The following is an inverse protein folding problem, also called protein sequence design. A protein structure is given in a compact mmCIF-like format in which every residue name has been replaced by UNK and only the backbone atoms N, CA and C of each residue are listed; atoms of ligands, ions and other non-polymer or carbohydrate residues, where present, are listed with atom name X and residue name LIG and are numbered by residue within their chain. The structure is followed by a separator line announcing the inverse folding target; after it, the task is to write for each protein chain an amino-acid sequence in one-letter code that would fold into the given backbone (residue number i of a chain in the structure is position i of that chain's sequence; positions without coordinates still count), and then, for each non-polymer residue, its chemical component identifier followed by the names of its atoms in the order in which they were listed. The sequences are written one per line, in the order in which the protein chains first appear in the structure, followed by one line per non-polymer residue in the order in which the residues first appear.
data_IF_127709627752
#
_entry.id   IF_127709627752
#
_cell.length_a   1.000
_cell.length_b   1.000
_cell.length_c   1.000
_cell.angle_alpha   90.00
_cell.angle_beta   90.00
_cell.angle_gamma   90.00
#
_symmetry.space_group_name_H-M   'P 1'
#
loop_
_entity.id
_entity.type
_entity.pdbx_description
1 polymer ?
#
# COMPACT_ATOMS: atom_id res chain seq x y z
N UNK A 1 -29.72 9.24 -25.01
CA UNK A 1 -29.49 9.76 -23.66
C UNK A 1 -29.01 8.40 -23.28
N UNK A 2 -27.79 8.20 -23.15
CA UNK A 2 -26.16 7.03 -23.11
C UNK A 2 -25.69 7.36 -21.32
N UNK A 3 -25.98 6.44 -20.79
CA UNK A 3 -25.97 6.76 -18.86
C UNK A 3 -24.45 6.82 -18.91
N UNK A 4 -23.60 6.76 -17.81
CA UNK A 4 -22.69 7.66 -17.67
C UNK A 4 -21.93 5.86 -16.97
N UNK A 5 -20.81 5.11 -18.36
CA UNK A 5 -20.62 4.10 -18.18
C UNK A 5 -19.29 4.43 -17.33
N UNK A 6 -19.62 3.92 -15.59
CA UNK A 6 -18.22 4.44 -15.17
C UNK A 6 -17.28 2.98 -14.86
N UNK A 7 -16.66 3.35 -16.06
CA UNK A 7 -15.48 2.60 -16.37
C UNK A 7 -14.46 2.50 -14.78
N UNK A 8 -14.40 2.15 -14.25
CA UNK A 8 -13.47 2.00 -13.30
C UNK A 8 -12.35 1.39 -14.01
N UNK A 9 -11.44 2.45 -14.10
CA UNK A 9 -10.13 2.41 -14.77
C UNK A 9 -9.33 2.06 -14.12
N UNK A 10 -9.30 0.47 -14.30
CA UNK A 10 -7.83 -0.45 -13.78
C UNK A 10 -6.99 1.09 -12.87
N UNK A 11 -6.90 0.97 -11.94
CA UNK A 11 -5.54 1.65 -11.14
C UNK A 11 -4.54 0.47 -11.64
N UNK A 12 -3.36 1.02 -12.34
CA UNK A 12 -2.73 0.37 -13.22
C UNK A 12 -1.37 -0.66 -12.81
N UNK A 13 -0.70 -1.12 -13.64
CA UNK A 13 0.21 -2.01 -12.60
C UNK A 13 1.24 -1.02 -11.87
N UNK A 14 2.17 -0.98 -10.79
CA UNK A 14 2.76 -0.01 -10.17
C UNK A 14 3.96 -1.14 -10.65
N UNK A 15 4.93 -0.44 -11.16
CA UNK A 15 6.40 -1.13 -11.61
C UNK A 15 7.30 -1.45 -10.76
N UNK A 16 7.97 -2.35 -11.20
CA UNK A 16 8.87 -2.78 -9.58
C UNK A 16 10.15 -1.30 -10.27
N UNK A 17 11.18 -1.15 -9.07
CA UNK A 17 12.08 -0.54 -9.22
C UNK A 17 13.25 -0.74 -10.09
N UNK A 18 13.99 0.01 -10.98
CA UNK A 18 14.80 -0.43 -12.02
C UNK A 18 16.56 -0.51 -11.01
N UNK A 19 16.54 0.23 -10.16
CA UNK A 19 17.41 0.36 -9.01
C UNK A 19 17.56 -0.74 -7.85
N UNK A 20 19.05 -1.59 -7.84
CA UNK A 20 18.79 -2.46 -6.55
C UNK A 20 18.29 -0.91 -5.13
N UNK A 21 18.15 -1.82 -4.07
CA UNK A 21 17.61 -1.20 -2.72
C UNK A 21 19.08 -0.86 -2.17
N UNK A 22 19.81 -0.77 -2.71
CA UNK A 22 20.99 -0.22 -2.28
C UNK A 22 21.76 0.94 -2.66
N UNK A 23 20.96 1.45 -4.16
CA UNK A 23 21.12 2.60 -4.94
C UNK A 23 20.68 3.46 -4.38
N UNK A 24 21.11 4.71 -4.46
CA UNK A 24 21.30 5.95 -3.65
C UNK A 24 19.96 6.37 -4.53
N UNK A 25 19.36 6.26 -5.88
CA UNK A 25 18.05 6.47 -6.44
C UNK A 25 16.99 5.62 -6.11
N UNK A 26 17.20 4.77 -5.30
CA UNK A 26 15.88 3.75 -5.13
C UNK A 26 14.84 3.81 -4.62
N UNK A 27 14.76 5.01 -3.57
CA UNK A 27 13.72 5.45 -2.95
C UNK A 27 12.76 6.37 -3.79
N UNK A 28 13.30 6.82 -4.66
CA UNK A 28 12.72 8.35 -5.51
C UNK A 28 12.37 7.12 -6.28
N UNK A 29 12.69 6.22 -7.06
CA UNK A 29 12.36 5.68 -8.17
C UNK A 29 10.55 4.82 -7.44
N UNK A 30 10.93 4.12 -6.46
CA UNK A 30 9.78 4.17 -5.83
C UNK A 30 8.59 4.67 -5.70
N UNK A 31 8.93 6.29 -5.15
CA UNK A 31 8.08 7.35 -4.68
C UNK A 31 7.71 8.02 -6.23
N UNK A 32 8.37 8.24 -7.55
CA UNK A 32 7.56 7.92 -8.69
C UNK A 32 6.47 7.15 -9.24
N UNK A 33 6.82 5.67 -8.68
CA UNK A 33 6.24 4.05 -9.23
C UNK A 33 4.80 4.47 -8.84
N UNK A 34 4.89 5.13 -7.40
CA UNK A 34 3.61 4.88 -6.54
C UNK A 34 3.02 6.03 -6.59
N UNK A 35 3.99 7.54 -6.69
CA UNK A 35 3.19 8.48 -6.89
C UNK A 35 1.79 8.57 -7.39
N UNK A 36 1.24 7.86 -8.48
CA UNK A 36 0.29 8.33 -9.53
C UNK A 36 -0.90 7.72 -8.89
N UNK A 37 -0.73 6.49 -8.39
CA UNK A 37 -2.07 5.80 -7.83
C UNK A 37 -2.47 6.65 -6.21
N UNK A 38 -1.55 7.04 -5.39
CA UNK A 38 -1.75 7.91 -4.24
C UNK A 38 -2.67 8.52 -4.94
N UNK A 39 -2.44 10.09 -6.05
CA UNK A 39 -3.07 10.43 -6.54
C UNK A 39 -4.67 10.34 -7.05
N UNK A 40 -4.78 9.17 -7.72
CA UNK A 40 -5.77 8.48 -8.48
C UNK A 40 -6.45 8.20 -6.59
N UNK A 41 -5.66 7.51 -5.70
CA UNK A 41 -7.04 7.39 -4.75
C UNK A 41 -7.45 8.78 -3.92
N UNK A 42 -6.91 9.50 -4.02
CA UNK A 42 -7.08 11.09 -3.53
C UNK A 42 -8.13 12.07 -4.49
N UNK A 43 -8.04 11.62 -5.84
CA UNK A 43 -8.87 11.94 -6.89
C UNK A 43 -10.18 11.34 -6.24
N UNK A 44 -10.45 9.83 -5.94
CA UNK A 44 -11.80 9.15 -5.87
C UNK A 44 -12.17 9.46 -4.64
N UNK A 45 -11.31 10.42 -3.40
CA UNK A 45 -11.98 10.28 -1.98
C UNK A 45 -12.63 11.51 -2.60
N UNK A 46 -12.07 12.39 -3.04
CA UNK A 46 -12.53 13.54 -3.47
C UNK A 46 -14.11 14.24 -4.19
N UNK A 47 -13.85 12.91 -5.37
CA UNK A 47 -15.16 12.39 -6.03
C UNK A 47 -16.46 12.26 -5.53
N UNK A 48 -15.91 11.25 -3.84
CA UNK A 48 -16.94 10.66 -3.14
C UNK A 48 -16.87 11.70 -2.21
N UNK A 49 -16.66 13.14 -2.72
CA UNK A 49 -17.24 14.48 -1.50
C UNK A 49 -16.29 14.36 0.03
N UNK A 50 -15.10 13.79 0.03
CA UNK A 50 -14.55 13.99 1.53
C UNK A 50 -14.02 14.90 1.55
N UNK A 51 -13.79 15.66 2.81
CA UNK A 51 -13.11 16.63 2.76
C UNK A 51 -11.43 16.60 2.94
N UNK A 52 -10.85 17.37 2.70
CA UNK A 52 -9.55 17.36 2.03
C UNK A 52 -8.75 17.52 3.35
N UNK A 53 -9.65 17.74 4.67
CA UNK A 53 -8.65 17.54 5.73
C UNK A 53 -8.73 16.11 6.51
N UNK A 54 -9.86 15.34 5.90
CA UNK A 54 -10.01 14.32 6.40
C UNK A 54 -8.97 12.65 6.02
N UNK A 55 -9.03 13.45 4.37
CA UNK A 55 -7.78 12.25 3.71
C UNK A 55 -6.25 11.70 3.88
N UNK A 56 -6.00 12.82 3.95
CA UNK A 56 -4.27 12.17 4.63
C UNK A 56 -4.18 11.85 6.12
N UNK A 57 -4.81 12.20 7.15
CA UNK A 57 -5.15 11.68 8.62
C UNK A 57 -5.91 10.42 7.99
N UNK A 58 -6.23 9.55 7.58
CA UNK A 58 -7.05 8.61 7.19
C UNK A 58 -5.81 7.31 6.79
N UNK A 59 -4.93 8.45 5.31
CA UNK A 59 -4.22 7.29 4.91
C UNK A 59 -2.91 6.95 5.38
N UNK A 60 -2.29 8.21 6.57
CA UNK A 60 -1.72 7.88 7.54
C UNK A 60 -1.75 6.81 7.84
N UNK A 61 -3.03 6.90 8.50
CA UNK A 61 -3.86 5.61 9.77
C UNK A 61 -3.67 4.56 9.52
N UNK A 62 -4.02 4.25 7.93
CA UNK A 62 -4.11 3.20 7.45
C UNK A 62 -2.62 2.04 7.20
N UNK A 63 -1.38 2.89 6.75
CA UNK A 63 -0.13 2.92 6.36
C UNK A 63 0.24 2.01 7.43
N UNK A 64 -0.27 3.12 9.18
CA UNK A 64 0.54 2.54 10.07
C UNK A 64 0.13 1.19 10.36
N UNK A 65 -1.42 1.24 10.58
CA UNK A 65 -2.10 -0.34 10.56
C UNK A 65 -1.36 -1.31 10.21
N UNK A 66 -1.22 -1.03 8.41
CA UNK A 66 -0.96 -1.94 7.75
C UNK A 66 0.56 -2.52 7.60
N UNK A 67 1.64 -1.53 8.40
CA UNK A 67 3.43 -1.63 8.77
C UNK A 67 2.97 -2.97 10.17
N UNK A 68 2.24 -2.18 10.62
CA UNK A 68 1.84 -2.99 12.30
C UNK A 68 1.26 -4.56 11.71
N UNK A 69 0.41 -4.70 10.96
CA UNK A 69 0.00 -6.13 10.97
C UNK A 69 0.52 -6.83 10.14
N UNK A 70 1.63 -6.37 9.31
CA UNK A 70 2.93 -7.19 8.94
C UNK A 70 3.63 -7.68 9.74
N UNK A 71 3.96 -6.82 10.57
CA UNK A 71 4.79 -6.92 12.10
C UNK A 71 4.32 -8.36 12.82
N UNK A 72 3.31 -7.95 13.43
CA UNK A 72 2.18 -8.90 13.85
C UNK A 72 2.09 -10.72 13.04
N UNK A 73 2.38 -10.65 11.80
CA UNK A 73 2.19 -11.80 10.94
C UNK A 73 3.47 -12.61 11.14
N UNK A 74 4.71 -11.92 10.89
CA UNK A 74 5.77 -11.73 10.89
C UNK A 74 6.24 -12.88 12.13
N UNK A 75 6.17 -12.20 12.90
CA UNK A 75 6.04 -12.99 14.40
C UNK A 75 5.28 -13.98 15.19
N UNK A 76 3.88 -14.31 15.22
CA UNK A 76 3.00 -15.32 14.57
C UNK A 76 3.71 -15.99 14.02
N UNK A 77 3.87 -16.40 12.84
CA UNK A 77 4.55 -16.52 11.54
C UNK A 77 6.21 -17.49 12.39
N UNK A 78 7.12 -16.62 13.13
CA UNK A 78 7.90 -17.23 13.48
C UNK A 78 7.80 -17.88 14.66
N UNK A 79 6.98 -17.60 15.62
CA UNK A 79 6.56 -18.24 16.80
C UNK A 79 6.14 -19.96 16.77
N UNK A 80 5.60 -19.64 15.39
CA UNK A 80 4.66 -20.88 14.88
C UNK A 80 5.51 -21.76 14.63
N UNK A 81 6.37 -21.16 14.11
CA UNK A 81 7.71 -22.14 13.38
C UNK A 81 8.84 -22.68 14.50
N UNK A 82 9.54 -21.97 15.41
CA UNK A 82 9.94 -22.21 16.67
C UNK A 82 9.18 -23.19 17.55
N UNK A 83 7.83 -23.25 17.70
CA UNK A 83 7.09 -24.50 18.35
C UNK A 83 6.82 -25.56 17.32
N UNK A 84 6.93 -25.61 16.47
CA UNK A 84 6.82 -27.11 15.68
C UNK A 84 8.18 -27.52 15.26
N UNK A 85 9.58 -26.64 15.73
CA UNK A 85 10.68 -27.31 16.08
C UNK A 85 11.27 -27.98 17.04
N UNK A 86 10.15 -27.64 18.32
CA UNK A 86 10.34 -27.63 19.78
C UNK A 86 9.34 -29.46 20.00
N UNK A 87 8.71 -29.32 19.09
CA UNK A 87 7.84 -30.71 19.02
C UNK A 87 8.41 -31.57 18.45
N UNK A 88 9.71 -31.66 17.54
CA UNK A 88 10.06 -32.34 16.82
C UNK A 88 11.74 -32.76 17.50
N UNK A 89 11.81 -32.44 18.55
CA UNK A 89 12.92 -32.65 19.32
C UNK A 89 11.70 -33.59 20.62
#
# INVERSE_FOLDING_TARGET
MAGPDAGHEVIGRVAAPRFAADHPDYCLECEEAVEPFLIGMIGHARDAGWEPSAIWPVLRSLVANLEEAEIENWRTSHAIGQARLAMAE
#
